data_IF_739553362200
#
_entry.id   IF_739553362200
#
_cell.length_a   1.000
_cell.length_b   1.000
_cell.length_c   1.000
_cell.angle_alpha   90.00
_cell.angle_beta   90.00
_cell.angle_gamma   90.00
#
_symmetry.space_group_name_H-M   'P 1'
#
loop_
_entity.id
_entity.type
_entity.pdbx_description
1 polymer ?
#
# COMPACT_ATOMS: atom_id res chain seq x y z
N UNK A 1 13.30 -11.92 1.13
CA UNK A 1 12.98 -12.68 0.72
C UNK A 1 12.31 -12.38 -0.91
N UNK A 2 12.43 -13.69 -1.94
CA UNK A 2 11.82 -13.88 -2.98
C UNK A 2 10.28 -12.91 -2.89
N UNK A 3 10.06 -11.85 -3.62
CA UNK A 3 9.02 -11.26 -3.64
C UNK A 3 7.88 -12.15 -4.66
N UNK A 4 7.03 -12.95 -4.26
CA UNK A 4 6.49 -13.90 -5.07
C UNK A 4 5.49 -13.04 -6.45
N UNK A 5 6.65 -13.89 -7.50
CA UNK A 5 5.68 -13.10 -8.80
C UNK A 5 7.00 -12.23 -9.48
N UNK A 6 7.95 -11.76 -8.95
CA UNK A 6 8.82 -11.51 -9.63
C UNK A 6 10.33 -11.70 -10.12
N UNK A 7 11.07 -11.90 -11.19
CA UNK A 7 12.24 -12.76 -11.46
C UNK A 7 13.08 -13.30 -10.07
N UNK A 8 13.71 -14.10 -10.34
CA UNK A 8 15.23 -13.70 -9.27
C UNK A 8 16.09 -12.88 -9.84
N UNK A 9 16.64 -12.29 -8.88
CA UNK A 9 18.15 -11.62 -8.85
C UNK A 9 18.68 -11.92 -10.01
N UNK A 10 18.93 -13.27 -9.96
CA UNK A 10 19.69 -13.73 -11.14
C UNK A 10 19.33 -13.38 -12.35
N UNK A 11 18.20 -13.81 -12.76
CA UNK A 11 17.51 -13.60 -14.25
C UNK A 11 17.45 -12.36 -14.48
N UNK A 12 16.99 -11.32 -13.35
CA UNK A 12 17.18 -10.10 -13.58
C UNK A 12 18.55 -9.58 -13.77
N UNK A 13 19.18 -9.39 -13.38
CA UNK A 13 20.73 -9.23 -13.59
C UNK A 13 21.47 -10.06 -14.98
N UNK A 14 20.78 -11.12 -15.22
CA UNK A 14 21.18 -11.82 -16.80
C UNK A 14 20.34 -11.39 -17.61
N UNK A 15 19.32 -10.48 -17.82
CA UNK A 15 18.38 -9.72 -18.83
C UNK A 15 19.66 -8.27 -18.87
N UNK A 16 19.63 -7.70 -17.74
CA UNK A 16 20.33 -6.69 -17.57
C UNK A 16 21.36 -6.58 -18.53
N UNK A 17 22.55 -7.50 -18.45
CA UNK A 17 23.85 -8.02 -18.71
C UNK A 17 23.18 -8.26 -20.66
N UNK A 18 22.24 -8.82 -20.52
CA UNK A 18 22.20 -9.27 -22.44
C UNK A 18 21.68 -8.02 -22.99
N UNK A 19 20.52 -7.15 -21.90
CA UNK A 19 20.18 -5.77 -22.89
C UNK A 19 21.58 -4.80 -23.16
N UNK A 20 22.74 -4.51 -22.12
CA UNK A 20 23.63 -4.02 -22.10
C UNK A 20 25.21 -4.63 -23.56
N UNK A 21 24.39 -6.00 -23.85
CA UNK A 21 25.27 -6.53 -24.90
C UNK A 21 24.92 -6.10 -26.21
N UNK A 22 23.52 -6.29 -25.91
CA UNK A 22 22.69 -5.87 -27.51
C UNK A 22 22.56 -4.44 -27.34
N UNK A 23 22.91 -4.11 -26.63
CA UNK A 23 22.92 -2.28 -27.22
C UNK A 23 24.44 -1.56 -26.90
N UNK A 24 25.42 -2.55 -26.90
CA UNK A 24 26.86 -2.35 -27.40
C UNK A 24 27.45 -2.89 -28.69
N UNK A 25 26.64 -4.10 -29.18
CA UNK A 25 27.08 -4.57 -30.08
C UNK A 25 26.07 -3.67 -31.52
N UNK A 26 25.09 -3.50 -31.32
CA UNK A 26 24.24 -2.38 -31.85
C UNK A 26 25.11 -1.19 -32.30
N UNK A 27 25.80 -0.84 -31.36
CA UNK A 27 26.53 0.81 -31.26
C UNK A 27 27.93 -0.07 -32.05
N UNK A 28 28.75 -0.47 -31.83
CA UNK A 28 29.90 -0.99 -32.63
C UNK A 28 29.58 -1.63 -33.73
N UNK A 29 28.10 -1.79 -34.40
CA UNK A 29 28.38 -2.16 -35.94
C UNK A 29 28.11 -1.81 -36.54
N UNK A 30 27.00 0.06 -36.06
CA UNK A 30 26.89 0.66 -36.83
C UNK A 30 28.36 1.61 -37.09
N UNK A 31 29.72 1.17 -36.58
CA UNK A 31 30.89 1.66 -37.44
C UNK A 31 31.02 0.78 -39.24
N UNK A 32 30.07 -0.04 -39.27
CA UNK A 32 30.14 -0.37 -40.69
C UNK A 32 28.68 0.32 -41.48
N UNK A 33 27.80 0.99 -41.30
CA UNK A 33 26.53 1.70 -41.70
C UNK A 33 26.20 3.09 -41.13
N UNK A 34 26.33 3.89 -41.66
CA UNK A 34 26.28 5.15 -41.99
C UNK A 34 24.45 6.16 -41.24
N UNK A 35 24.36 5.32 -40.43
CA UNK A 35 23.21 5.92 -39.61
C UNK A 35 23.01 5.83 -38.37
N UNK A 36 23.54 7.81 -38.14
CA UNK A 36 23.83 8.59 -37.58
C UNK A 36 22.96 8.49 -35.92
N UNK A 37 21.77 8.55 -36.45
CA UNK A 37 20.03 7.81 -35.38
C UNK A 37 20.73 6.56 -34.63
N UNK A 38 20.97 5.51 -35.35
CA UNK A 38 21.01 4.10 -34.27
C UNK A 38 22.07 3.84 -33.52
N UNK A 39 23.23 4.83 -33.85
CA UNK A 39 24.08 4.78 -32.73
C UNK A 39 23.97 5.54 -31.29
N UNK A 40 23.31 6.76 -31.87
CA UNK A 40 23.20 7.72 -30.68
C UNK A 40 21.52 7.24 -29.71
N UNK A 41 20.91 6.34 -30.71
CA UNK A 41 19.60 6.00 -29.43
C UNK A 41 20.35 4.78 -28.65
N UNK A 42 21.41 3.66 -29.19
CA UNK A 42 21.39 2.69 -28.78
C UNK A 42 23.12 3.15 -27.26
N UNK A 43 23.45 4.53 -27.33
CA UNK A 43 24.04 4.90 -26.59
C UNK A 43 23.12 5.92 -25.11
N UNK A 44 22.67 6.22 -25.69
CA UNK A 44 21.52 6.52 -24.81
C UNK A 44 20.89 5.97 -24.27
N UNK A 45 20.55 4.71 -24.81
CA UNK A 45 19.77 3.74 -23.72
C UNK A 45 20.16 2.83 -23.35
N UNK A 46 22.37 3.05 -23.70
CA UNK A 46 22.74 2.17 -22.02
C UNK A 46 22.97 3.61 -21.37
N UNK A 47 23.42 4.67 -21.71
CA UNK A 47 23.46 5.61 -20.56
C UNK A 47 22.28 5.48 -19.62
N UNK A 48 20.80 5.69 -20.18
CA UNK A 48 19.80 5.74 -19.21
C UNK A 48 19.60 4.17 -18.69
N UNK A 49 19.77 3.16 -19.10
CA UNK A 49 19.71 1.56 -17.84
C UNK A 49 21.31 1.87 -17.01
N UNK A 50 22.56 2.23 -17.59
CA UNK A 50 23.12 2.30 -16.40
C UNK A 50 23.26 3.25 -15.15
N UNK A 51 22.28 4.53 -15.48
CA UNK A 51 21.97 5.54 -14.58
C UNK A 51 21.12 5.02 -13.86
N UNK A 52 20.41 4.03 -14.37
CA UNK A 52 18.85 3.62 -13.83
C UNK A 52 19.15 2.43 -12.55
N UNK A 53 20.10 1.65 -13.05
CA UNK A 53 20.69 0.46 -11.72
C UNK A 53 21.45 1.67 -10.97
N UNK A 54 22.42 2.72 -11.58
CA UNK A 54 23.08 3.01 -10.00
C UNK A 54 21.84 4.39 -9.35
N UNK A 55 20.43 4.54 -10.10
CA UNK A 55 19.76 5.24 -9.18
C UNK A 55 18.46 4.34 -7.93
N UNK A 56 18.90 3.11 -8.49
CA UNK A 56 18.31 2.40 -7.82
C UNK A 56 19.39 1.54 -6.56
N UNK A 57 20.79 1.66 -7.20
CA UNK A 57 21.06 1.26 -5.33
C UNK A 57 21.41 1.77 -4.81
N UNK A 58 21.61 3.42 -5.06
CA UNK A 58 21.38 4.79 -4.06
C UNK A 58 20.39 5.47 -3.10
N UNK A 59 18.88 4.73 -4.04
CA UNK A 59 17.79 5.33 -3.69
C UNK A 59 17.13 4.57 -2.47
N UNK A 60 16.64 5.25 -1.34
CA UNK A 60 16.23 5.10 -0.32
C UNK A 60 14.74 4.04 -0.45
N UNK A 61 14.90 2.60 -0.55
CA UNK A 61 13.66 1.82 -0.89
C UNK A 61 12.98 1.95 0.70
N UNK A 62 12.06 2.93 1.05
CA UNK A 62 11.69 2.73 1.97
C UNK A 62 10.56 1.19 2.45
N UNK A 63 10.05 0.84 3.49
CA UNK A 63 9.00 -0.27 3.68
C UNK A 63 7.97 -0.10 2.56
N UNK A 64 7.37 0.78 2.16
CA UNK A 64 6.17 1.13 1.56
C UNK A 64 6.08 1.34 -0.10
N UNK A 65 5.74 0.29 -0.26
CA UNK A 65 5.40 0.03 -2.22
C UNK A 65 6.43 0.42 -2.75
N UNK A 66 7.51 -0.23 -2.91
CA UNK A 66 8.49 -0.07 -3.77
C UNK A 66 8.38 -0.15 -5.17
N UNK A 67 7.07 -0.92 -5.71
CA UNK A 67 6.76 -0.84 -7.23
C UNK A 67 6.97 0.77 -7.69
N UNK A 68 5.60 1.04 -7.15
CA UNK A 68 5.30 2.96 -7.45
C UNK A 68 6.57 3.59 -7.56
N UNK A 69 7.57 3.68 -6.30
CA UNK A 69 9.11 4.49 -6.57
C UNK A 69 9.73 4.02 -7.84
N UNK A 70 9.25 2.78 -8.29
CA UNK A 70 10.36 2.39 -9.84
C UNK A 70 9.25 2.29 -10.73
N UNK A 71 8.33 3.33 -10.73
CA UNK A 71 7.65 3.70 -12.63
C UNK A 71 8.61 3.83 -13.17
N UNK A 72 9.15 5.25 -12.97
CA UNK A 72 10.09 5.92 -13.89
C UNK A 72 10.62 4.75 -14.63
N UNK A 73 11.41 3.51 -14.25
CA UNK A 73 11.99 2.36 -15.06
C UNK A 73 10.95 2.33 -16.08
N UNK A 74 9.78 2.29 -16.53
CA UNK A 74 8.88 1.95 -17.68
C UNK A 74 9.18 2.61 -18.74
N UNK A 75 9.43 4.02 -18.19
CA UNK A 75 10.09 4.72 -19.68
C UNK A 75 11.15 4.68 -20.48
N UNK A 76 11.65 4.15 -19.44
CA UNK A 76 13.58 3.89 -19.94
C UNK A 76 13.82 2.56 -20.52
N UNK A 77 12.64 1.25 -19.74
CA UNK A 77 12.72 0.12 -20.34
C UNK A 77 11.67 0.22 -22.09
N UNK A 78 11.00 1.01 -22.33
CA UNK A 78 10.66 1.03 -23.18
C UNK A 78 11.30 2.14 -24.37
N UNK A 79 12.35 2.86 -23.89
CA UNK A 79 13.01 3.20 -24.88
C UNK A 79 15.01 2.61 -25.45
N UNK A 80 14.64 1.56 -24.30
CA UNK A 80 15.96 0.52 -24.44
C UNK A 80 15.26 -0.52 -25.75
N UNK A 81 14.40 -1.00 -25.33
CA UNK A 81 13.17 -1.71 -26.26
C UNK A 81 13.00 -1.01 -27.62
N UNK A 82 12.98 0.32 -28.16
CA UNK A 82 12.42 1.05 -28.65
C UNK A 82 14.22 1.26 -30.09
N UNK A 83 14.97 1.36 -28.90
CA UNK A 83 16.48 1.52 -29.33
C UNK A 83 17.48 0.22 -30.24
N UNK A 84 16.78 -0.58 -29.40
CA UNK A 84 17.23 -2.55 -29.77
C UNK A 84 16.19 -2.45 -31.31
N UNK A 85 15.09 -2.11 -31.57
CA UNK A 85 14.18 -2.58 -32.52
C UNK A 85 14.40 -1.50 -34.00
N UNK A 86 14.77 -0.06 -33.16
CA UNK A 86 15.27 0.53 -34.07
C UNK A 86 16.74 0.30 -35.65
N UNK A 87 17.13 -0.20 -34.81
CA UNK A 87 18.78 -1.16 -34.74
C UNK A 87 18.08 -2.32 -35.81
N UNK A 88 17.25 -3.14 -35.62
CA UNK A 88 16.59 -4.42 -36.38
C UNK A 88 15.81 -3.51 -37.72
N UNK A 89 15.40 -2.56 -37.84
CA UNK A 89 14.36 -2.58 -38.41
C UNK A 89 15.66 -1.57 -39.91
N UNK A 90 16.65 -1.12 -39.68
CA UNK A 90 17.56 -0.67 -40.08
C UNK A 90 18.54 -1.94 -41.16
N UNK A 91 18.16 -3.44 -40.94
CA UNK A 91 19.08 -4.19 -41.30
C UNK A 91 18.44 -4.41 -42.49
N UNK A 92 18.89 -4.67 -43.87
CA UNK A 92 18.46 -4.97 -44.66
C UNK A 92 17.79 -6.27 -45.20
N UNK A 93 17.68 -6.69 -44.48
CA UNK A 93 17.46 -7.98 -44.82
C UNK A 93 15.99 -8.54 -44.15
N UNK A 94 15.64 -7.63 -43.58
CA UNK A 94 14.48 -7.43 -42.45
C UNK A 94 13.52 -6.56 -42.82
N UNK A 95 13.63 -5.93 -43.73
CA UNK A 95 12.34 -4.74 -43.85
C UNK A 95 11.21 -5.25 -44.48
N UNK A 96 10.92 -5.98 -44.70
CA UNK A 96 9.91 -6.62 -45.50
C UNK A 96 9.33 -7.45 -44.39
N UNK A 97 9.46 -8.21 -43.66
CA UNK A 97 8.56 -9.21 -42.78
C UNK A 97 8.78 -8.32 -41.28
N UNK A 98 9.87 -7.17 -40.78
CA UNK A 98 9.96 -6.41 -39.85
C UNK A 98 8.36 -5.97 -39.34
N UNK A 99 7.54 -5.43 -39.46
CA UNK A 99 6.66 -5.42 -38.96
C UNK A 99 5.37 -6.14 -38.70
N UNK A 100 5.42 -7.41 -38.97
CA UNK A 100 5.11 -8.77 -38.26
C UNK A 100 5.80 -9.34 -36.97
N UNK A 101 7.16 -9.09 -37.56
CA UNK A 101 7.89 -9.67 -36.42
C UNK A 101 7.58 -8.93 -35.07
N UNK A 102 7.54 -7.28 -35.55
CA UNK A 102 7.03 -6.28 -34.51
C UNK A 102 5.92 -6.66 -33.62
N UNK A 103 4.75 -6.79 -34.83
CA UNK A 103 3.75 -6.72 -34.43
C UNK A 103 3.52 -8.07 -33.43
N UNK A 104 3.92 -9.28 -33.95
CA UNK A 104 4.29 -10.88 -32.86
C UNK A 104 4.66 -9.98 -31.70
N UNK A 105 6.29 -9.83 -31.29
CA UNK A 105 6.57 -9.15 -30.25
C UNK A 105 6.03 -8.80 -28.94
N UNK A 106 5.09 -7.39 -29.92
CA UNK A 106 4.42 -6.59 -29.30
C UNK A 106 3.22 -7.12 -28.51
N UNK A 107 2.98 -8.15 -29.25
CA UNK A 107 1.51 -9.61 -28.94
C UNK A 107 2.08 -9.94 -27.64
N UNK A 108 3.19 -10.54 -28.19
CA UNK A 108 4.02 -12.03 -26.67
C UNK A 108 4.14 -10.85 -25.59
N UNK A 109 4.82 -9.64 -25.48
CA UNK A 109 4.91 -8.68 -24.54
C UNK A 109 4.08 -8.51 -23.97
N UNK A 110 2.97 -7.72 -24.50
CA UNK A 110 1.19 -7.39 -23.87
C UNK A 110 0.51 -8.78 -23.59
N UNK A 111 0.85 -9.66 -24.00
CA UNK A 111 -0.12 -10.75 -22.95
C UNK A 111 0.90 -11.02 -21.80
N UNK A 112 2.55 -11.07 -22.13
CA UNK A 112 3.21 -10.98 -20.93
C UNK A 112 2.90 -10.14 -19.87
N UNK A 113 2.47 -8.86 -20.17
CA UNK A 113 2.53 -8.17 -19.02
C UNK A 113 0.89 -8.07 -18.35
N UNK A 114 -0.16 -8.77 -19.22
CA UNK A 114 -1.61 -8.77 -18.60
C UNK A 114 -1.53 -9.16 -17.07
N UNK A 115 -1.80 -8.45 -16.38
CA UNK A 115 -2.14 -8.86 -14.49
C UNK A 115 -2.52 -10.03 -14.49
N UNK A 116 -2.32 -11.58 -14.57
CA UNK A 116 -2.62 -12.82 -14.09
C UNK A 116 -2.57 -13.07 -13.13
N UNK A 117 -1.39 -12.22 -12.21
CA UNK A 117 -1.50 -12.25 -10.77
C UNK A 117 -1.70 -11.30 -9.93
N UNK A 118 -2.54 -11.53 -9.23
CA UNK A 118 -2.73 -10.32 -8.19
C UNK A 118 -1.31 -10.29 -7.56
N UNK A 119 -0.83 -8.77 -7.84
CA UNK A 119 0.64 -8.45 -7.05
C UNK A 119 -0.35 -8.39 -5.35
N UNK A 120 0.67 -9.04 -4.32
CA UNK A 120 0.08 -8.41 -2.98
C UNK A 120 0.17 -7.18 -2.65
N UNK A 121 0.89 -6.50 -2.78
CA UNK A 121 1.43 -5.20 -2.76
C UNK A 121 0.81 -4.47 -3.72
N UNK A 122 -0.66 -4.03 -3.24
CA UNK A 122 -1.69 -3.04 -4.10
C UNK A 122 -2.92 -3.17 -3.40
N UNK A 123 -3.89 -2.82 -4.01
CA UNK A 123 -5.32 -2.73 -3.86
C UNK A 123 -6.25 -3.87 -3.21
N UNK A 124 -5.00 -4.81 -3.13
CA UNK A 124 -5.84 -6.14 -2.26
C UNK A 124 -5.05 -6.41 -1.00
N UNK A 125 -3.83 -5.72 -0.99
CA UNK A 125 -2.94 -5.59 0.19
C UNK A 125 -3.29 -5.81 1.62
N UNK A 126 -4.71 -5.60 1.59
CA UNK A 126 -5.58 -5.29 2.73
C UNK A 126 -7.11 -6.27 2.53
N UNK A 127 -6.96 -7.51 1.55
CA UNK A 127 -8.14 -8.02 1.32
C UNK A 127 -8.23 -9.08 2.64
N UNK A 128 -7.39 -9.08 4.02
CA UNK A 128 -8.05 -9.75 5.08
C UNK A 128 -8.67 -9.25 6.06
N UNK A 129 -8.58 -7.43 5.75
CA UNK A 129 -9.47 -6.47 6.34
C UNK A 129 -10.84 -6.27 5.96
N UNK A 130 -10.98 -7.26 4.99
CA UNK A 130 -12.80 -6.83 4.09
C UNK A 130 -13.49 -7.14 5.00
N UNK A 131 -13.34 -8.10 6.11
CA UNK A 131 -14.52 -8.64 7.42
C UNK A 131 -14.85 -7.57 7.98
N UNK A 132 -13.46 -7.06 8.74
CA UNK A 132 -14.08 -5.85 9.57
C UNK A 132 -14.00 -4.97 9.17
N UNK A 133 -13.81 -4.33 7.79
CA UNK A 133 -14.26 -3.28 7.09
C UNK A 133 -15.77 -3.32 6.74
N UNK A 134 -16.35 -4.78 6.22
CA UNK A 134 -17.82 -4.47 5.90
C UNK A 134 -18.39 -5.03 7.46
N UNK A 135 -17.70 -4.96 8.24
CA UNK A 135 -18.57 -5.28 9.99
C UNK A 135 -18.18 -3.48 10.52
N UNK A 136 -17.57 -2.60 9.98
CA UNK A 136 -17.36 -1.55 10.35
C UNK A 136 -18.49 -0.86 9.97
N UNK A 137 -18.42 -0.64 8.32
CA UNK A 137 -19.67 0.05 7.61
C UNK A 137 -20.70 -0.07 7.96
N UNK A 138 -21.37 -1.46 8.42
CA UNK A 138 -22.16 -1.88 9.04
C UNK A 138 -22.67 -1.68 10.26
N UNK A 139 -22.16 -0.57 10.86
CA UNK A 139 -22.03 -0.31 12.02
C UNK A 139 -22.18 1.42 12.10
N UNK A 140 -22.25 2.21 10.63
CA UNK A 140 -22.36 3.32 10.41
C UNK A 140 -23.23 4.35 10.62
N UNK A 141 -24.54 3.87 10.85
CA UNK A 141 -25.77 4.35 11.33
C UNK A 141 -25.21 4.83 12.38
N UNK A 142 -24.58 3.96 13.71
CA UNK A 142 -24.41 4.78 14.90
C UNK A 142 -24.06 6.29 15.11
N UNK A 143 -23.50 6.95 13.99
CA UNK A 143 -22.77 7.90 14.03
C UNK A 143 -23.77 9.16 13.31
N UNK A 144 -24.69 8.50 12.74
CA UNK A 144 -26.30 9.81 12.36
C UNK A 144 -26.48 9.93 13.63
N UNK A 145 -27.06 11.28 13.29
CA UNK A 145 -27.81 11.93 14.28
C UNK A 145 -26.47 12.88 15.63
N UNK A 146 -25.25 12.82 15.61
CA UNK A 146 -24.01 12.88 15.98
C UNK A 146 -23.72 14.14 16.01
N UNK A 147 -24.52 15.09 15.12
CA UNK A 147 -24.09 16.58 14.02
C UNK A 147 -23.07 16.23 13.45
N UNK A 148 -22.29 17.61 12.79
CA UNK A 148 -21.33 17.80 11.95
C UNK A 148 -20.10 17.03 12.65
N UNK A 149 -19.15 15.91 12.26
CA UNK A 149 -18.25 15.42 12.25
C UNK A 149 -16.86 15.66 11.79
N UNK A 150 -15.78 16.33 12.58
CA UNK A 150 -14.55 16.08 12.35
C UNK A 150 -14.14 15.34 12.56
N UNK A 151 -13.13 15.24 11.04
CA UNK A 151 -12.79 14.06 11.15
C UNK A 151 -11.10 14.22 11.02
N UNK A 152 -10.27 13.52 12.37
CA UNK A 152 -9.04 13.56 12.47
C UNK A 152 -8.35 12.45 12.03
N UNK A 153 -7.19 12.55 11.10
CA UNK A 153 -6.13 11.68 10.53
C UNK A 153 -5.33 11.41 11.44
N UNK A 154 -5.15 12.20 12.66
CA UNK A 154 -3.56 12.24 13.43
C UNK A 154 -3.71 10.55 14.15
N UNK A 155 -4.53 9.91 14.10
CA UNK A 155 -4.39 8.45 14.69
C UNK A 155 -4.35 7.23 13.54
N UNK A 156 -4.45 7.93 12.08
CA UNK A 156 -4.50 7.05 11.24
C UNK A 156 -3.03 6.20 10.99
N UNK A 157 -2.71 5.04 11.30
CA UNK A 157 -1.66 4.55 10.84
C UNK A 157 -1.33 4.55 8.76
N UNK A 158 -0.29 4.75 8.50
CA UNK A 158 -0.11 4.65 6.99
C UNK A 158 -0.73 3.89 6.62
N UNK A 159 -1.28 3.94 5.42
CA UNK A 159 -1.86 2.38 4.62
C UNK A 159 -2.83 1.69 4.91
N UNK A 160 -3.90 2.32 6.54
CA UNK A 160 -4.64 1.77 6.57
C UNK A 160 -5.82 1.83 6.02
N UNK A 161 -6.76 0.39 6.71
CA UNK A 161 -7.77 -0.13 5.16
C UNK A 161 -9.25 0.43 5.53
N UNK A 162 -9.46 1.04 6.73
CA UNK A 162 -10.53 1.50 7.38
C UNK A 162 -11.16 3.09 7.08
N UNK A 163 -10.39 3.86 7.25
CA UNK A 163 -11.05 5.67 7.14
C UNK A 163 -11.57 5.56 5.85
N UNK A 164 -11.07 5.02 4.40
CA UNK A 164 -11.15 5.41 3.49
C UNK A 164 -12.41 4.97 3.03
N UNK A 165 -12.90 3.90 3.63
CA UNK A 165 -14.20 2.84 3.02
C UNK A 165 -15.19 3.33 4.42
N UNK A 166 -14.90 4.14 5.42
CA UNK A 166 -15.85 4.86 6.26
C UNK A 166 -16.27 5.89 6.05
N UNK A 167 -15.54 6.90 5.48
CA UNK A 167 -15.49 8.41 5.05
C UNK A 167 -16.14 8.23 3.86
N UNK A 168 -16.58 6.80 2.84
CA UNK A 168 -17.57 6.90 1.85
C UNK A 168 -18.98 6.22 1.99
N UNK A 169 -18.68 5.12 2.95
CA UNK A 169 -19.79 4.48 3.57
C UNK A 169 -21.12 6.19 4.50
N UNK A 170 -19.67 6.95 5.14
CA UNK A 170 -20.59 8.51 5.84
C UNK A 170 -21.33 9.05 4.60
N UNK A 171 -20.32 9.52 3.81
CA UNK A 171 -21.28 10.05 2.38
C UNK A 171 -22.34 9.58 1.47
N UNK A 172 -22.36 8.01 1.41
CA UNK A 172 -23.26 7.18 1.31
C UNK A 172 -24.50 7.43 2.11
N UNK A 173 -24.48 7.25 3.70
CA UNK A 173 -25.53 7.25 4.62
C UNK A 173 -26.27 9.07 4.98
N UNK A 174 -25.46 9.91 3.87
CA UNK A 174 -25.79 11.24 3.62
C UNK A 174 -25.41 11.83 5.37
N UNK A 175 -24.63 11.10 6.06
CA UNK A 175 -24.33 11.72 7.69
C UNK A 175 -23.06 12.90 6.94
N UNK A 176 -22.98 14.01 7.78
CA UNK A 176 -22.59 15.22 7.22
C UNK A 176 -20.77 15.02 8.10
N UNK A 177 -19.71 15.28 7.37
CA UNK A 177 -18.68 15.62 8.16
C UNK A 177 -17.63 16.20 7.04
N UNK A 178 -16.40 16.59 8.14
CA UNK A 178 -15.60 17.96 7.32
C UNK A 178 -14.50 17.42 7.78
N UNK A 179 -13.80 18.06 6.93
CA UNK A 179 -11.93 17.38 7.27
C UNK A 179 -11.14 18.74 7.18
N UNK A 180 -10.12 19.01 8.14
CA UNK A 180 -9.14 20.07 7.94
C UNK A 180 -8.09 19.31 7.75
N UNK A 181 -7.67 18.35 7.20
CA UNK A 181 -6.96 17.66 6.44
C UNK A 181 -6.55 17.75 4.76
N UNK A 182 -5.57 18.87 4.03
CA UNK A 182 -5.53 19.33 3.00
C UNK A 182 -5.29 18.10 2.09
N UNK A 183 -4.75 17.14 2.26
CA UNK A 183 -4.85 15.75 1.56
C UNK A 183 -5.86 14.70 1.41
N UNK A 184 -7.55 15.40 2.52
CA UNK A 184 -8.28 14.60 2.39
C UNK A 184 -9.38 15.40 1.57
N UNK A 185 -9.22 16.90 1.77
CA UNK A 185 -10.26 17.70 1.12
C UNK A 185 -9.57 17.96 -0.57
N UNK A 186 -8.53 17.38 -0.83
CA UNK A 186 -8.16 17.04 -2.70
C UNK A 186 -9.05 15.49 -2.91
N UNK A 187 -8.96 14.42 -1.91
CA UNK A 187 -9.68 13.43 -2.00
C UNK A 187 -11.59 13.46 -1.67
N UNK A 188 -11.57 14.51 -0.86
CA UNK A 188 -13.44 14.65 -0.81
C UNK A 188 -14.31 15.49 -1.20
N UNK A 189 -13.43 16.60 -2.03
CA UNK A 189 -13.48 17.86 -2.51
C UNK A 189 -13.79 18.86 -1.63
N UNK A 190 -13.63 20.47 -2.29
CA UNK A 190 -14.02 21.39 -1.43
C UNK A 190 -15.21 21.62 -0.39
N UNK A 191 -16.36 20.15 -0.84
CA UNK A 191 -17.45 20.70 -0.34
C UNK A 191 -17.23 19.79 1.77
N UNK A 192 -16.21 19.07 1.62
CA UNK A 192 -16.28 18.55 2.94
C UNK A 192 -14.94 19.34 3.73
N UNK A 193 -14.17 20.71 2.96
CA UNK A 193 -13.37 21.38 3.52
C UNK A 193 -13.62 21.97 5.43
N UNK A 194 -13.02 21.71 5.76
CA UNK A 194 -13.15 22.97 7.40
C UNK A 194 -12.95 23.71 7.51
N UNK A 195 -13.93 24.82 7.19
CA UNK A 195 -14.16 26.27 7.18
C UNK A 195 -14.72 27.12 8.21
N UNK A 196 -13.77 26.80 9.21
CA UNK A 196 -13.56 27.40 10.55
C UNK A 196 -12.72 28.64 10.27
N UNK A 197 -12.83 29.99 9.92
CA UNK A 197 -12.03 30.95 10.11
C UNK A 197 -12.04 31.39 11.65
N UNK A 198 -10.64 31.13 11.95
CA UNK A 198 -10.67 31.59 13.63
C UNK A 198 -10.78 33.43 13.25
N UNK A 199 -11.69 33.82 13.90
CA UNK A 199 -12.24 35.25 13.48
C UNK A 199 -10.70 36.72 14.13
N UNK A 200 -10.45 35.75 15.08
CA UNK A 200 -9.92 36.67 16.15
C UNK A 200 -8.48 36.53 16.99
N UNK A 201 -7.86 35.48 15.90
CA UNK A 201 -6.56 34.68 15.97
C UNK A 201 -6.46 33.63 17.34
N UNK A 202 -7.54 33.26 17.92
CA UNK A 202 -7.91 32.45 19.17
C UNK A 202 -7.62 30.86 18.67
N UNK A 203 -7.41 29.75 19.37
CA UNK A 203 -7.08 28.57 18.93
C UNK A 203 -8.60 28.00 18.55
N UNK A 204 -8.85 27.54 17.52
CA UNK A 204 -9.95 27.12 16.62
C UNK A 204 -10.99 26.51 17.43
N UNK A 205 -11.75 26.57 18.06
CA UNK A 205 -12.97 26.10 18.82
C UNK A 205 -14.35 25.27 17.69
N UNK A 206 -13.97 24.34 17.68
CA UNK A 206 -14.55 23.76 16.30
C UNK A 206 -16.42 23.57 16.54
N UNK A 207 -16.64 23.56 17.90
CA UNK A 207 -17.86 24.08 18.63
C UNK A 207 -18.55 25.07 17.69
N UNK A 208 -17.86 25.97 17.91
CA UNK A 208 -18.35 27.70 17.34
C UNK A 208 -18.59 27.34 15.69
N UNK A 209 -18.23 26.44 15.29
CA UNK A 209 -17.85 26.59 13.95
C UNK A 209 -19.29 25.31 13.72
N UNK A 210 -19.88 24.75 14.29
CA UNK A 210 -21.20 24.15 14.02
C UNK A 210 -20.62 22.30 14.17
N UNK A 211 -19.52 22.11 14.75
CA UNK A 211 -18.91 20.79 15.00
C UNK A 211 -19.57 20.26 16.12
N UNK A 212 -20.02 19.11 16.19
CA UNK A 212 -20.26 18.10 17.52
C UNK A 212 -19.50 18.05 17.59
N UNK A 213 -18.87 16.81 16.85
CA UNK A 213 -17.89 15.95 17.72
C UNK A 213 -16.33 15.73 16.56
N UNK A 214 -15.67 15.82 17.05
CA UNK A 214 -14.29 15.26 16.18
C UNK A 214 -14.33 13.33 16.47
N UNK A 215 -14.13 12.79 15.10
CA UNK A 215 -14.11 11.66 14.70
C UNK A 215 -12.54 10.95 14.45
N UNK A 216 -12.36 9.88 14.97
CA UNK A 216 -10.87 9.43 14.88
C UNK A 216 -11.28 8.24 14.55
N UNK A 217 -10.39 7.35 13.66
CA UNK A 217 -10.32 6.06 13.18
C UNK A 217 -9.29 5.22 14.34
N UNK A 218 -8.96 4.59 14.68
CA UNK A 218 -7.94 4.10 15.04
C UNK A 218 -7.78 2.54 14.79
N UNK A 219 -6.76 1.50 14.56
CA UNK A 219 -6.44 0.46 14.12
C UNK A 219 -5.26 0.14 14.90
N UNK A 220 -5.43 -1.30 15.52
CA UNK A 220 -4.56 -2.01 16.20
C UNK A 220 -4.82 -2.26 17.70
N UNK A 221 -3.67 -2.63 18.37
CA UNK A 221 -4.11 -2.65 19.92
C UNK A 221 -4.90 -1.42 20.61
N UNK A 222 -4.13 -0.23 19.82
CA UNK A 222 -4.92 1.03 20.88
C UNK A 222 -6.80 1.05 20.44
N UNK A 223 -7.17 0.36 19.73
CA UNK A 223 -7.97 0.16 18.88
C UNK A 223 -8.96 -0.21 20.31
N UNK A 224 -8.25 -0.80 21.36
CA UNK A 224 -8.75 -1.30 22.96
C UNK A 224 -9.01 -0.47 23.56
N UNK A 225 -8.23 0.41 23.97
CA UNK A 225 -8.21 1.57 24.76
C UNK A 225 -9.09 2.58 24.31
N UNK A 226 -10.31 2.56 25.35
CA UNK A 226 -10.77 4.17 24.70
C UNK A 226 -10.17 5.64 25.27
N UNK A 227 -9.67 6.85 24.61
CA UNK A 227 -9.06 7.87 24.90
C UNK A 227 -10.19 8.66 25.74
N UNK A 228 -9.47 9.30 26.59
CA UNK A 228 -10.03 9.81 27.75
C UNK A 228 -11.09 11.50 26.98
N UNK A 229 -12.27 11.57 27.66
CA UNK A 229 -12.85 12.18 26.92
C UNK A 229 -13.50 11.69 25.96
N UNK A 230 -13.20 10.73 25.33
CA UNK A 230 -13.52 10.03 24.01
C UNK A 230 -14.84 8.70 24.18
N UNK A 231 -15.72 8.72 23.07
CA UNK A 231 -16.85 7.30 22.96
C UNK A 231 -16.29 6.77 21.93
N UNK A 232 -16.30 5.27 22.51
CA UNK A 232 -16.29 4.39 21.23
C UNK A 232 -17.54 3.82 20.86
N UNK A 233 -17.85 4.61 19.55
CA UNK A 233 -19.17 4.69 18.74
C UNK A 233 -18.93 2.90 17.86
N UNK A 234 -18.13 2.73 17.30
CA UNK A 234 -17.68 1.61 16.52
C UNK A 234 -17.01 0.82 16.69
N UNK A 235 -16.77 -0.43 17.05
CA UNK A 235 -15.90 -1.48 17.39
C UNK A 235 -15.76 -2.65 16.98
N UNK A 236 -14.60 -3.27 16.12
CA UNK A 236 -14.35 -4.55 16.00
C UNK A 236 -13.04 -5.33 16.34
N UNK A 237 -13.16 -6.02 16.76
CA UNK A 237 -12.39 -6.81 17.74
C UNK A 237 -11.54 -7.56 17.13
N UNK A 238 -11.09 -7.70 15.77
CA UNK A 238 -10.17 -8.41 14.99
C UNK A 238 -10.57 -9.78 14.95
N UNK A 239 -11.40 -10.87 16.36
CA UNK A 239 -11.26 -11.56 16.09
C UNK A 239 -12.71 -12.32 16.32
N UNK A 240 -13.33 -13.00 15.54
CA UNK A 240 -14.81 -13.41 15.58
C UNK A 240 -14.64 -14.15 17.40
N UNK A 241 -16.04 -14.50 17.30
CA UNK A 241 -16.26 -15.49 18.99
C UNK A 241 -15.54 -16.56 19.11
N UNK A 242 -15.67 -17.35 17.96
CA UNK A 242 -14.73 -18.67 18.14
C UNK A 242 -13.33 -18.48 18.46
N UNK A 243 -12.05 -17.89 17.84
CA UNK A 243 -11.38 -17.22 17.88
C UNK A 243 -10.82 -16.68 19.00
N UNK A 244 -11.90 -15.24 19.33
CA UNK A 244 -11.97 -14.71 21.13
C UNK A 244 -11.40 -16.00 22.02
N UNK A 245 -13.05 -17.11 22.09
CA UNK A 245 -12.66 -18.03 22.61
C UNK A 245 -11.14 -18.98 22.69
N UNK A 246 -11.36 -19.34 21.58
CA UNK A 246 -9.03 -19.94 21.75
C UNK A 246 -8.23 -18.87 22.00
N UNK A 247 -8.28 -17.87 21.94
CA UNK A 247 -7.25 -16.95 22.53
C UNK A 247 -7.44 -16.65 23.64
N UNK A 248 -8.57 -16.73 24.44
CA UNK A 248 -8.92 -16.81 25.85
C UNK A 248 -8.55 -18.03 26.51
N UNK A 249 -8.50 -19.13 26.08
CA UNK A 249 -8.63 -20.39 26.52
C UNK A 249 -6.65 -20.56 26.31
N UNK A 250 -5.95 -20.22 25.11
CA UNK A 250 -4.47 -20.62 24.91
C UNK A 250 -4.46 -19.29 26.24
N UNK A 251 -4.28 -17.98 26.31
CA UNK A 251 -3.83 -17.06 27.26
C UNK A 251 -4.14 -17.77 28.98
N UNK A 252 -5.01 -18.58 28.70
CA UNK A 252 -5.04 -19.07 30.40
C UNK A 252 -4.15 -20.47 30.68
N UNK A 253 -4.52 -21.17 29.67
CA UNK A 253 -3.20 -22.82 29.67
C UNK A 253 -1.94 -22.05 30.14
N UNK A 254 -1.43 -20.33 29.30
CA UNK A 254 -0.31 -20.16 29.45
C UNK A 254 0.06 -19.60 30.76
N UNK A 255 -0.89 -18.79 31.30
CA UNK A 255 -1.01 -18.43 32.58
C UNK A 255 -0.64 -19.58 33.33
N UNK A 256 -1.85 -19.98 33.58
CA UNK A 256 -1.51 -21.26 34.05
C UNK A 256 -0.55 -21.93 34.81
N UNK A 257 0.62 -22.59 33.33
CA UNK A 257 1.71 -22.76 33.36
C UNK A 257 2.76 -21.99 34.03
N UNK A 258 2.53 -20.50 34.25
CA UNK A 258 3.02 -19.57 35.16
C UNK A 258 4.24 -19.02 34.18
N UNK A 259 3.98 -18.75 32.52
CA UNK A 259 4.49 -18.44 31.82
C UNK A 259 4.38 -16.68 32.00
N UNK A 260 6.00 -16.12 31.76
CA UNK A 260 6.06 -14.98 32.18
C UNK A 260 5.72 -13.99 30.40
N UNK A 261 5.19 -12.99 30.38
CA UNK A 261 5.30 -12.09 28.84
C UNK A 261 5.82 -10.96 28.66
N UNK A 262 6.42 -11.09 27.46
CA UNK A 262 7.18 -9.57 27.52
C UNK A 262 6.45 -7.92 27.26
N UNK A 263 7.13 -7.51 26.90
CA UNK A 263 6.19 -5.99 27.00
C UNK A 263 5.59 -6.01 25.78
N UNK A 264 5.15 -6.61 24.92
CA UNK A 264 4.45 -6.77 23.95
C UNK A 264 3.42 -8.11 24.11
N UNK A 265 3.08 -8.20 25.33
CA UNK A 265 2.21 -9.38 25.39
C UNK A 265 2.64 -10.86 25.14
N UNK A 266 3.93 -11.04 24.27
CA UNK A 266 4.60 -12.26 24.13
C UNK A 266 4.61 -13.21 25.44
N UNK A 267 4.63 -14.86 25.56
CA UNK A 267 5.10 -15.78 26.18
C UNK A 267 6.81 -15.67 26.20
N UNK A 268 7.67 -15.90 27.33
CA UNK A 268 8.91 -16.12 27.28
C UNK A 268 9.23 -17.42 27.76
N UNK A 269 10.73 -17.89 27.29
CA UNK A 269 11.05 -18.69 27.92
C UNK A 269 9.83 -20.13 27.36
N UNK A 270 9.11 -20.13 26.44
CA UNK A 270 8.14 -21.31 26.44
C UNK A 270 8.43 -22.60 26.18
N UNK A 271 7.95 -23.86 27.06
CA UNK A 271 8.51 -25.15 26.91
C UNK A 271 8.19 -26.07 25.91
N UNK A 272 8.60 -26.54 25.44
CA UNK A 272 8.05 -27.36 24.21
C UNK A 272 6.79 -28.12 24.43
N UNK A 273 6.58 -28.49 25.63
CA UNK A 273 5.31 -29.16 26.16
C UNK A 273 3.76 -28.11 25.65
N UNK A 274 4.29 -26.77 25.86
CA UNK A 274 3.45 -25.37 25.48
C UNK A 274 3.70 -24.76 23.85
N UNK A 275 4.50 -25.55 23.06
CA UNK A 275 5.26 -24.93 22.01
C UNK A 275 3.81 -24.26 20.94
N UNK A 276 2.82 -25.47 21.00
CA UNK A 276 1.35 -25.40 19.66
C UNK A 276 0.66 -24.17 20.50
N UNK A 277 0.75 -24.05 21.66
CA UNK A 277 -0.20 -23.32 22.68
C UNK A 277 -0.05 -21.62 22.30
N UNK A 278 1.54 -21.72 22.39
CA UNK A 278 2.05 -20.04 22.71
C UNK A 278 2.42 -19.62 20.92
N UNK A 279 2.21 -20.88 19.92
CA UNK A 279 2.02 -20.28 18.65
C UNK A 279 1.00 -19.72 18.20
N UNK A 280 -0.16 -20.41 18.82
CA UNK A 280 -2.03 -20.35 18.18
C UNK A 280 -1.89 -18.94 19.26
N UNK A 281 -1.64 -18.64 20.63
CA UNK A 281 -1.83 -17.61 21.44
C UNK A 281 -1.20 -16.50 20.39
N UNK A 282 0.08 -16.32 19.96
CA UNK A 282 0.70 -15.36 18.82
C UNK A 282 0.04 -15.49 17.65
N UNK A 283 -0.24 -16.46 16.82
CA UNK A 283 -1.10 -15.84 15.54
C UNK A 283 -2.04 -15.50 16.25
N UNK A 284 -3.31 -15.61 17.20
CA UNK A 284 -4.76 -14.88 17.19
C UNK A 284 -4.46 -13.71 17.89
N UNK A 285 -3.11 -12.94 18.55
CA UNK A 285 -2.44 -11.72 18.79
C UNK A 285 -2.20 -11.12 18.01
N UNK A 286 -0.90 -11.22 16.87
CA UNK A 286 -1.23 -11.07 15.37
C UNK A 286 -2.46 -10.66 15.00
N UNK A 287 -3.85 -11.21 14.71
CA UNK A 287 -4.67 -11.28 14.13
C UNK A 287 -5.65 -10.07 15.01
N UNK A 288 -5.61 -10.53 15.92
CA UNK A 288 -6.12 -9.32 16.63
C UNK A 288 -5.88 -7.83 16.55
N UNK A 289 -4.71 -7.81 17.06
CA UNK A 289 -3.45 -6.80 17.36
C UNK A 289 -4.07 -5.88 15.46
N UNK A 290 -4.19 -6.95 14.49
CA UNK A 290 -4.24 -6.16 12.83
C UNK A 290 -5.09 -5.82 12.78
N UNK A 291 -6.56 -7.23 12.69
CA UNK A 291 -7.48 -6.68 12.54
C UNK A 291 -8.59 -5.84 13.37
N UNK A 292 -8.17 -5.01 14.45
CA UNK A 292 -8.95 -4.31 15.13
C UNK A 292 -9.00 -3.01 15.00
N UNK A 293 -10.42 -2.37 14.87
CA UNK A 293 -10.72 -0.99 14.43
C UNK A 293 -11.72 -0.69 15.61
N UNK A 294 -11.49 0.96 15.89
CA UNK A 294 -12.39 1.55 16.19
C UNK A 294 -12.56 2.85 15.99
N UNK A 295 -13.75 3.18 16.39
CA UNK A 295 -14.20 4.60 15.57
C UNK A 295 -14.50 5.31 17.00
N UNK A 296 -13.97 6.71 17.33
CA UNK A 296 -14.09 7.17 18.36
C UNK A 296 -14.47 8.79 18.39
N UNK A 297 -15.69 9.14 18.91
CA UNK A 297 -15.87 10.49 19.01
C UNK A 297 -15.57 10.90 20.20
N UNK A 298 -15.11 12.32 19.59
CA UNK A 298 -14.77 13.54 21.16
C UNK A 298 -15.86 15.04 21.03
N UNK A 299 -16.00 14.98 22.00
CA UNK A 299 -16.94 16.20 22.01
C UNK A 299 -15.86 17.63 21.61
N UNK A 300 -16.56 17.81 20.49
CA UNK A 300 -15.95 18.83 19.81
C UNK A 300 -15.67 20.26 21.27
N UNK A 301 -14.60 20.57 21.66
CA UNK A 301 -13.98 21.60 22.43
C UNK A 301 -12.99 22.97 21.88
#
# INVERSE_FOLDING_TARGET
MPVSGLPSLIISMLAIVLMMVLLLASAFSVRRLPTRGVLTSALLALSLLLLSVLTIKIMPIGPVDPAHQMRWLWPVGAFVIFSLLFRVFTLPAISRSAPWLVAALVAIVSLANLPTHVVAEGTVASRDATPSVRSMISQVEKLDNRGVLLFDPSTLRFAEPYSGPLLAALAEEGIRFVTANEPYVHQLGEGRRYRCVAQWGLPDNPSACGVSNTMSVVSGIEAYAVPDGSERVIFIPGLNRKESLQFRDAKRRLDEAGLKFDGYGQPVNVPGALSEVALRYRELQIQRDRDSVAVFLRPAS
#
